data_IF_919708458162
#
_entry.id   IF_919708458162
#
_cell.length_a   1.000
_cell.length_b   1.000
_cell.length_c   1.000
_cell.angle_alpha   90.00
_cell.angle_beta   90.00
_cell.angle_gamma   90.00
#
_symmetry.space_group_name_H-M   'P 1'
#
loop_
_entity.id
_entity.type
_entity.pdbx_description
1 polymer ?
#
# COMPACT_ATOMS: atom_id res chain seq x y z
N UNK A 1 57.63 29.51 -14.34
CA UNK A 1 56.55 29.57 -14.44
C UNK A 1 55.56 29.31 -13.16
N UNK A 2 54.64 30.05 -13.17
CA UNK A 2 53.71 30.61 -11.92
C UNK A 2 53.29 31.97 -11.83
N UNK A 3 51.57 31.81 -12.38
CA UNK A 3 50.88 33.39 -12.07
C UNK A 3 49.83 33.28 -12.05
N UNK A 4 49.09 31.75 -12.42
CA UNK A 4 47.48 31.16 -13.81
C UNK A 4 46.80 31.14 -11.99
N UNK A 5 47.18 30.17 -11.25
CA UNK A 5 46.68 29.78 -10.31
C UNK A 5 46.55 31.16 -9.04
N UNK A 6 47.32 31.62 -8.48
CA UNK A 6 47.16 33.18 -7.51
C UNK A 6 46.66 34.29 -7.79
N UNK A 7 45.99 34.61 -9.32
CA UNK A 7 45.03 35.32 -9.90
C UNK A 7 43.95 34.96 -10.01
N UNK A 8 43.70 33.53 -10.30
CA UNK A 8 42.09 32.89 -10.00
C UNK A 8 41.79 33.00 -8.64
N UNK A 9 42.27 32.51 -7.65
CA UNK A 9 42.26 32.21 -6.39
C UNK A 9 41.73 33.89 -5.72
N UNK A 10 42.44 35.02 -6.05
CA UNK A 10 42.18 36.26 -5.92
C UNK A 10 40.72 36.71 -5.98
N UNK A 11 40.51 36.46 -6.89
CA UNK A 11 39.22 36.78 -8.00
C UNK A 11 38.12 35.92 -7.39
N UNK A 12 38.20 34.83 -6.95
CA UNK A 12 37.20 33.33 -6.26
C UNK A 12 36.88 34.28 -4.75
N UNK A 13 38.28 34.80 -4.16
CA UNK A 13 37.62 35.32 -2.92
C UNK A 13 37.36 36.55 -2.84
N UNK A 14 38.07 37.51 -3.50
CA UNK A 14 37.29 38.94 -3.99
C UNK A 14 35.68 38.29 -3.83
N UNK A 15 35.03 37.99 -5.31
CA UNK A 15 33.89 37.43 -5.30
C UNK A 15 33.37 36.83 -4.20
N UNK A 16 33.75 35.59 -2.99
CA UNK A 16 33.74 35.00 -1.84
C UNK A 16 33.13 36.40 -0.65
N UNK A 17 34.10 37.53 -0.55
CA UNK A 17 33.99 38.72 0.09
C UNK A 17 32.39 39.72 -0.56
N UNK A 18 32.56 39.67 -1.55
CA UNK A 18 31.10 40.72 -1.69
C UNK A 18 30.08 39.89 -1.91
N UNK A 19 29.50 38.82 -2.15
CA UNK A 19 28.63 37.54 -2.01
C UNK A 19 28.20 36.90 -0.50
N UNK A 20 29.34 37.29 0.47
CA UNK A 20 29.23 36.35 1.47
C UNK A 20 28.30 36.25 2.07
N UNK A 21 27.05 36.59 2.05
CA UNK A 21 25.65 36.96 3.24
C UNK A 21 24.92 35.89 2.01
N UNK A 22 25.02 36.08 0.76
CA UNK A 22 24.12 35.09 -0.81
C UNK A 22 24.77 33.66 -0.63
N UNK A 23 26.18 33.47 -0.80
CA UNK A 23 26.74 31.98 -0.08
C UNK A 23 26.47 31.51 1.08
N UNK A 24 26.19 32.25 2.58
CA UNK A 24 26.25 31.27 3.51
C UNK A 24 24.15 31.42 3.47
N UNK A 25 23.47 32.01 2.57
CA UNK A 25 22.21 31.65 2.56
C UNK A 25 21.88 30.54 1.92
N UNK A 26 22.95 30.53 0.52
CA UNK A 26 22.75 29.31 -0.39
C UNK A 26 23.18 27.92 0.47
N UNK A 27 24.26 28.00 1.31
CA UNK A 27 24.41 26.86 2.07
C UNK A 27 23.17 26.32 3.34
N UNK A 28 22.90 27.03 3.04
CA UNK A 28 21.62 27.06 4.62
C UNK A 28 20.67 26.73 3.91
N UNK A 29 20.17 27.28 3.01
CA UNK A 29 19.03 26.39 2.22
C UNK A 29 19.57 25.30 1.37
N UNK A 30 20.28 25.24 0.58
CA UNK A 30 21.04 23.28 0.35
C UNK A 30 20.95 22.30 1.60
N UNK A 31 21.31 23.07 2.66
CA UNK A 31 21.15 22.33 3.90
C UNK A 31 20.14 21.44 4.44
N UNK A 32 19.14 22.59 4.07
CA UNK A 32 18.00 22.33 4.88
C UNK A 32 17.32 21.27 3.36
N UNK A 33 17.20 21.60 2.16
CA UNK A 33 16.90 20.76 1.30
C UNK A 33 17.56 19.36 1.04
N UNK A 34 18.86 19.01 1.52
CA UNK A 34 19.62 17.89 1.62
C UNK A 34 18.73 16.62 2.96
N UNK A 35 18.55 18.22 3.75
CA UNK A 35 17.97 17.23 5.09
C UNK A 35 16.64 16.77 4.82
N UNK A 36 16.01 17.29 4.54
CA UNK A 36 14.15 17.13 3.79
C UNK A 36 14.30 15.76 2.53
N UNK A 37 15.57 15.64 1.93
CA UNK A 37 15.91 14.36 1.53
C UNK A 37 16.11 13.08 1.95
N UNK A 38 16.85 13.44 3.46
CA UNK A 38 17.40 12.35 4.15
C UNK A 38 16.04 11.81 4.88
N UNK A 39 14.93 12.47 5.14
CA UNK A 39 14.07 12.69 6.25
C UNK A 39 12.82 11.93 5.48
N UNK A 40 12.44 12.03 4.03
CA UNK A 40 11.69 11.30 3.45
C UNK A 40 11.71 9.56 3.65
N UNK A 41 13.09 9.36 2.99
CA UNK A 41 13.61 8.31 2.75
C UNK A 41 13.89 7.64 3.64
N UNK A 42 13.39 7.78 5.25
CA UNK A 42 12.97 7.39 6.18
C UNK A 42 11.94 6.40 6.59
N UNK A 43 11.20 7.24 5.85
CA UNK A 43 9.61 6.73 5.64
C UNK A 43 9.03 5.51 5.21
N UNK A 44 8.20 4.79 5.46
CA UNK A 44 7.51 3.60 4.96
C UNK A 44 5.98 3.14 5.61
N UNK A 45 5.18 2.62 5.03
CA UNK A 45 4.28 2.18 5.35
C UNK A 45 4.06 0.64 5.74
N UNK A 46 3.64 0.61 6.87
CA UNK A 46 3.98 -0.73 7.37
C UNK A 46 2.20 -1.27 7.42
N UNK A 47 1.66 -2.57 7.11
CA UNK A 47 0.47 -3.04 6.34
C UNK A 47 0.24 -3.17 7.86
N UNK A 48 -0.80 -4.07 8.21
CA UNK A 48 -1.67 -4.73 8.82
C UNK A 48 -2.78 -5.13 8.79
N UNK A 49 -3.38 -6.63 8.58
CA UNK A 49 -4.25 -7.15 8.62
C UNK A 49 -4.77 -7.82 10.18
N UNK A 50 -6.23 -7.50 10.39
CA UNK A 50 -6.45 -7.83 11.96
C UNK A 50 -5.45 -7.31 13.24
N UNK A 51 -4.41 -7.11 12.70
CA UNK A 51 -3.69 -6.40 13.46
C UNK A 51 -1.61 -6.98 13.40
N UNK A 52 -2.00 -8.03 12.57
CA UNK A 52 -0.75 -8.79 12.40
C UNK A 52 -0.27 -8.17 10.96
N UNK A 53 0.93 -8.13 11.46
CA UNK A 53 1.88 -6.98 10.23
C UNK A 53 2.09 -7.84 8.92
N UNK A 54 1.59 -7.96 7.86
CA UNK A 54 1.77 -8.26 6.62
C UNK A 54 3.06 -7.82 5.48
N UNK A 55 3.18 -6.77 5.94
CA UNK A 55 4.81 -6.21 5.38
C UNK A 55 4.68 -4.80 5.73
N UNK A 56 5.80 -3.93 4.91
CA UNK A 56 6.31 -3.00 5.06
C UNK A 56 6.64 -2.49 3.40
N UNK A 57 6.07 -1.18 3.01
CA UNK A 57 6.81 -0.79 1.82
C UNK A 57 6.74 0.94 1.62
N UNK A 58 7.43 1.03 0.98
CA UNK A 58 7.35 2.52 0.76
C UNK A 58 6.37 3.09 -0.73
N UNK A 59 5.72 1.64 -1.23
CA UNK A 59 4.57 2.26 -2.11
C UNK A 59 3.12 1.61 -1.91
N UNK A 60 2.71 2.24 -1.19
CA UNK A 60 1.61 1.90 -0.60
C UNK A 60 0.53 1.87 -1.98
N UNK A 61 0.43 2.87 -2.64
CA UNK A 61 -0.43 2.99 -3.68
C UNK A 61 -0.37 1.54 -4.99
N UNK A 62 0.21 0.55 -4.94
CA UNK A 62 0.42 -0.49 -4.77
C UNK A 62 -0.20 -1.72 -4.51
N UNK A 63 -0.54 -1.42 -3.23
CA UNK A 63 -0.65 -2.61 -2.44
C UNK A 63 -2.69 -2.19 -1.98
N UNK A 64 -2.51 -0.93 -2.11
CA UNK A 64 -4.09 -0.48 -2.27
C UNK A 64 -4.91 -0.94 -3.80
N UNK A 65 -4.10 -0.86 -4.81
CA UNK A 65 -4.72 -1.34 -6.39
C UNK A 65 -4.72 -2.95 -6.16
N UNK A 66 -3.69 -3.48 -5.44
CA UNK A 66 -3.98 -4.98 -5.87
C UNK A 66 -5.03 -5.56 -4.78
N UNK A 67 -4.93 -4.56 -2.97
CA UNK A 67 -6.22 -4.66 -2.81
C UNK A 67 -7.63 -4.61 -3.60
N UNK A 68 -7.71 -4.10 -4.16
CA UNK A 68 -8.99 -3.51 -4.70
C UNK A 68 -9.53 -4.80 -5.97
N UNK A 69 -8.35 -4.58 -6.64
CA UNK A 69 -7.49 -6.32 -8.19
C UNK A 69 -8.53 -7.25 -7.04
N UNK A 70 -7.67 -7.81 -6.43
CA UNK A 70 -9.15 -8.96 -5.34
C UNK A 70 -10.08 -8.67 -4.80
N UNK A 71 -10.88 -7.74 -4.88
CA UNK A 71 -12.39 -7.39 -4.12
C UNK A 71 -12.92 -7.52 -5.75
N UNK A 72 -12.52 -6.94 -6.76
CA UNK A 72 -12.64 -6.98 -8.24
C UNK A 72 -13.10 -8.44 -8.49
N UNK A 73 -11.97 -9.38 -8.50
CA UNK A 73 -12.14 -10.66 -8.69
C UNK A 73 -12.47 -11.66 -8.62
N UNK A 74 -12.84 -11.29 -7.08
CA UNK A 74 -13.83 -12.24 -5.84
C UNK A 74 -14.90 -12.00 -6.06
N UNK A 75 -15.54 -10.40 -6.25
CA UNK A 75 -16.96 -9.83 -6.88
C UNK A 75 -17.25 -10.63 -7.85
N UNK A 76 -16.49 -10.53 -9.26
CA UNK A 76 -16.67 -11.21 -10.75
C UNK A 76 -17.07 -12.93 -10.30
N UNK A 77 -16.27 -13.40 -9.13
CA UNK A 77 -16.42 -14.61 -9.38
C UNK A 77 -18.09 -15.33 -8.45
N UNK A 78 -18.21 -14.51 -7.74
CA UNK A 78 -19.38 -15.08 -6.85
C UNK A 78 -20.78 -13.93 -7.56
N UNK A 79 -20.12 -12.76 -8.72
CA UNK A 79 -21.34 -12.38 -8.85
C UNK A 79 -22.42 -11.65 -8.16
N UNK A 80 -22.36 -11.32 -6.66
CA UNK A 80 -23.20 -10.49 -5.93
C UNK A 80 -21.76 -9.48 -5.22
N UNK A 81 -22.72 -9.08 -5.12
CA UNK A 81 -21.93 -7.71 -3.51
C UNK A 81 -21.20 -8.49 -2.55
N UNK A 82 -19.37 -8.20 -2.23
CA UNK A 82 -18.85 -9.20 -1.33
C UNK A 82 -18.20 -8.02 -0.38
N UNK A 83 -18.01 -8.84 1.35
CA UNK A 83 -17.60 -7.47 2.23
C UNK A 83 -16.43 -8.38 2.64
N UNK A 84 -15.40 -7.44 2.78
CA UNK A 84 -14.05 -7.81 3.29
C UNK A 84 -14.30 -8.25 4.60
N UNK A 85 -14.10 -9.21 5.27
CA UNK A 85 -14.02 -9.27 6.77
C UNK A 85 -12.81 -8.92 7.76
N UNK A 86 -12.07 -8.94 6.84
CA UNK A 86 -10.58 -8.20 7.48
C UNK A 86 -10.66 -6.71 7.71
N UNK A 87 -10.20 -6.54 8.87
CA UNK A 87 -9.89 -4.44 8.66
C UNK A 87 -8.02 -4.63 8.42
N UNK A 88 -7.87 -3.90 7.64
CA UNK A 88 -6.72 -3.28 6.94
C UNK A 88 -6.72 -2.27 7.37
N UNK A 89 -5.03 -1.93 8.00
CA UNK A 89 -4.72 -0.37 8.51
C UNK A 89 -3.12 -0.30 7.42
N UNK A 90 -2.88 0.60 8.03
CA UNK A 90 -1.49 1.11 6.93
C UNK A 90 -1.13 2.64 8.09
N UNK A 91 -0.15 2.03 8.40
CA UNK A 91 0.91 3.11 9.45
C UNK A 91 1.68 3.32 8.52
N UNK A 92 2.10 4.87 9.09
CA UNK A 92 3.63 5.20 8.75
C UNK A 92 4.47 5.42 9.60
N UNK A 93 5.28 4.67 8.76
CA UNK A 93 6.31 3.90 10.18
C UNK A 93 7.88 4.65 9.55
N UNK A 94 9.27 4.81 10.65
CA UNK A 94 10.06 4.97 9.96
C UNK A 94 11.15 3.88 10.49
N UNK A 95 11.79 3.51 9.19
CA UNK A 95 12.31 2.12 9.16
C UNK A 95 13.80 2.13 7.64
N UNK A 96 14.13 1.72 8.20
CA UNK A 96 15.44 1.05 7.58
C UNK A 96 15.07 0.48 6.25
N UNK A 97 15.99 0.51 5.17
CA UNK A 97 15.37 0.26 3.72
C UNK A 97 15.79 -1.24 3.62
N UNK A 98 16.47 -2.32 4.86
CA UNK A 98 16.51 -3.34 5.26
C UNK A 98 15.29 -4.14 5.43
N UNK A 99 14.72 -3.37 5.84
CA UNK A 99 13.19 -3.70 7.04
C UNK A 99 12.14 -3.71 5.34
N UNK A 100 12.11 -3.17 4.50
CA UNK A 100 11.05 -3.26 3.34
C UNK A 100 11.35 -4.84 2.54
N UNK A 101 9.72 -5.28 2.91
CA UNK A 101 9.51 -6.40 2.26
C UNK A 101 9.06 -6.28 0.90
N UNK A 102 9.57 -7.28 0.26
CA UNK A 102 9.26 -7.83 -1.22
C UNK A 102 7.83 -7.56 -1.52
N UNK A 103 7.13 -6.67 -2.32
CA UNK A 103 6.35 -6.84 -2.73
C UNK A 103 5.16 -7.83 -3.10
N UNK A 104 6.36 -8.96 -3.85
CA UNK A 104 5.59 -9.80 -3.62
C UNK A 104 5.52 -10.63 -2.46
N UNK A 105 5.35 -10.58 -1.45
CA UNK A 105 5.78 -11.55 -0.01
C UNK A 105 4.23 -10.90 0.18
N UNK A 106 4.34 -9.21 -0.37
CA UNK A 106 2.81 -8.80 0.73
C UNK A 106 1.97 -9.54 0.26
N UNK A 107 1.88 -9.32 -1.61
CA UNK A 107 0.57 -9.64 -2.05
C UNK A 107 0.23 -11.43 -1.59
N UNK A 108 1.39 -12.30 -1.75
CA UNK A 108 0.93 -13.87 -1.24
C UNK A 108 0.33 -13.58 0.19
N UNK A 109 0.92 -13.02 1.16
CA UNK A 109 0.51 -12.39 2.69
C UNK A 109 -1.13 -11.90 2.88
N UNK A 110 -1.29 -11.00 1.87
CA UNK A 110 -2.56 -10.37 1.79
C UNK A 110 -3.69 -11.37 1.16
N UNK A 111 -3.15 -12.38 0.00
CA UNK A 111 -3.83 -12.92 -0.75
C UNK A 111 -4.27 -14.48 0.48
N UNK A 112 -3.25 -14.53 1.29
CA UNK A 112 -3.70 -15.78 2.67
C UNK A 112 -4.72 -14.77 3.72
N UNK A 113 -4.23 -13.69 4.56
CA UNK A 113 -4.81 -13.09 5.05
C UNK A 113 -6.25 -12.56 4.68
N UNK A 114 -7.04 -12.21 3.81
CA UNK A 114 -8.44 -11.71 3.49
C UNK A 114 -9.30 -12.74 3.32
N UNK A 115 -10.12 -12.31 3.92
CA UNK A 115 -11.43 -13.56 3.16
C UNK A 115 -12.10 -12.52 2.72
N UNK A 116 -13.09 -13.05 2.22
CA UNK A 116 -14.35 -12.13 1.32
C UNK A 116 -15.28 -13.20 1.86
N UNK A 117 -16.78 -12.36 2.21
CA UNK A 117 -18.33 -12.88 2.68
C UNK A 117 -19.17 -12.41 1.42
N UNK A 118 -20.27 -13.09 1.28
CA UNK A 118 -21.27 -12.59 0.61
C UNK A 118 -22.62 -13.05 0.93
N UNK A 119 -23.42 -12.36 0.29
CA UNK A 119 -25.13 -12.51 0.68
C UNK A 119 -25.14 -14.21 -0.24
N UNK A 120 -26.43 -14.56 0.48
CA UNK A 120 -26.52 -16.30 -0.12
C UNK A 120 -27.78 -16.65 0.14
N UNK A 121 -28.52 -17.63 -0.38
CA UNK A 121 -30.04 -17.69 0.37
C UNK A 121 -29.48 -19.02 0.62
N UNK A 122 -29.82 -19.48 1.45
CA UNK A 122 -29.64 -21.39 2.44
C UNK A 122 -30.77 -21.92 2.16
N UNK A 123 -30.49 -23.13 1.75
CA UNK A 123 -31.68 -24.50 1.80
C UNK A 123 -31.55 -24.83 3.10
N UNK A 124 -32.48 -25.02 4.16
CA UNK A 124 -32.62 -25.82 5.31
C UNK A 124 -33.71 -27.05 5.37
N UNK A 125 -33.48 -28.28 5.16
CA UNK A 125 -34.41 -29.20 5.01
C UNK A 125 -34.06 -29.55 6.71
N UNK A 126 -35.01 -30.58 7.45
CA UNK A 126 -35.68 -30.65 8.68
C UNK A 126 -34.49 -29.93 9.32
N UNK A 127 -34.11 -28.77 9.77
CA UNK A 127 -33.35 -27.92 10.85
C UNK A 127 -32.05 -28.65 9.96
N UNK A 128 -31.53 -29.15 9.09
CA UNK A 128 -29.88 -29.39 8.13
C UNK A 128 -29.80 -28.41 7.13
N UNK A 129 -28.24 -27.83 7.34
CA UNK A 129 -27.89 -27.20 5.53
C UNK A 129 -27.39 -27.87 4.83
N UNK A 130 -28.24 -27.80 3.89
CA UNK A 130 -28.29 -28.89 2.70
C UNK A 130 -27.63 -27.85 1.72
N UNK A 131 -27.38 -26.71 0.72
CA UNK A 131 -26.95 -26.15 0.30
C UNK A 131 -27.26 -24.50 0.41
N UNK A 132 -26.61 -23.86 -0.18
CA UNK A 132 -26.24 -22.50 -0.33
C UNK A 132 -26.56 -21.53 -1.45
N UNK A 133 -27.31 -20.87 -2.26
CA UNK A 133 -27.37 -20.59 -3.37
C UNK A 133 -27.21 -18.95 -3.72
N UNK A 134 -26.89 -18.45 -4.36
CA UNK A 134 -26.65 -16.97 -5.24
C UNK A 134 -27.20 -16.53 -4.06
N UNK A 135 -28.78 -16.19 -5.10
CA UNK A 135 -30.01 -15.38 -3.89
C UNK A 135 -31.07 -16.49 -3.78
N UNK A 136 -32.21 -16.16 -3.29
CA UNK A 136 -33.37 -16.76 -3.01
C UNK A 136 -34.28 -17.38 -4.10
N UNK A 137 -34.30 -16.57 -5.52
CA UNK A 137 -34.69 -16.63 -6.81
C UNK A 137 -34.24 -17.90 -7.09
N UNK A 138 -32.86 -18.20 -7.27
CA UNK A 138 -31.89 -19.25 -7.32
C UNK A 138 -32.72 -20.35 -6.77
N UNK A 139 -32.85 -20.20 -5.13
CA UNK A 139 -33.11 -21.20 -4.26
C UNK A 139 -34.84 -21.42 -4.14
N UNK A 140 -35.23 -20.54 -4.94
CA UNK A 140 -37.40 -20.97 -5.20
C UNK A 140 -36.94 -21.80 -6.70
N UNK A 141 -36.31 -21.47 -7.21
CA UNK A 141 -35.80 -22.45 -9.02
C UNK A 141 -35.47 -23.81 -8.35
N UNK A 142 -34.65 -24.02 -7.38
CA UNK A 142 -34.26 -25.33 -7.43
C UNK A 142 -34.91 -26.28 -6.24
N UNK A 143 -36.06 -25.53 -5.65
CA UNK A 143 -36.93 -25.92 -4.82
C UNK A 143 -37.77 -26.70 -5.66
N UNK A 144 -38.42 -25.53 -6.43
CA UNK A 144 -39.42 -26.10 -7.49
C UNK A 144 -38.92 -27.20 -8.51
N UNK A 145 -37.99 -27.21 -8.78
CA UNK A 145 -37.33 -28.43 -9.23
C UNK A 145 -37.53 -30.02 -8.38
N UNK A 146 -36.89 -29.85 -7.58
CA UNK A 146 -37.11 -30.67 -6.08
C UNK A 146 -39.02 -31.48 -6.14
N UNK A 147 -39.35 -30.13 -5.59
CA UNK A 147 -40.94 -30.21 -5.86
C UNK A 147 -41.88 -31.59 -7.02
N UNK A 148 -41.25 -30.99 -8.37
CA UNK A 148 -41.72 -31.38 -9.09
C UNK A 148 -40.95 -33.17 -9.66
N UNK A 149 -40.50 -33.69 -8.98
CA UNK A 149 -40.04 -34.82 -8.92
C UNK A 149 -40.76 -36.02 -7.94
#
# INVERSE_FOLDING_TARGET
MGKVGDKSYKFFLGLLKTYKNNIIAFVVALSIGLSFIVYEEGFAYKITVDGETVGITKNINEVKKFIEELHKKEKQNTGTDIVLNQQIKFERVRVSNKELTDVHKIYANLENAMSFSCKAAVIIVDGKFVTALKNEEEANKVLEMLKNK
#
